data_IF_765548219687
#
_entry.id   IF_765548219687
#
_cell.length_a   1.000
_cell.length_b   1.000
_cell.length_c   1.000
_cell.angle_alpha   90.00
_cell.angle_beta   90.00
_cell.angle_gamma   90.00
#
_symmetry.space_group_name_H-M   'P 1'
#
loop_
_entity.id
_entity.type
_entity.pdbx_description
1 polymer ?
#
# COMPACT_ATOMS: atom_id res chain seq x y z
N UNK A 1 42.95 -47.58 46.22
CA UNK A 1 42.08 -46.34 45.35
C UNK A 1 40.81 -46.36 45.74
N UNK A 2 41.01 -44.67 46.23
CA UNK A 2 39.67 -44.12 46.88
C UNK A 2 39.06 -43.85 45.66
N UNK A 3 37.52 -43.90 45.84
CA UNK A 3 36.62 -43.45 44.86
C UNK A 3 36.35 -42.21 45.68
N UNK A 4 36.61 -40.96 45.08
CA UNK A 4 36.02 -39.74 45.74
C UNK A 4 34.70 -39.68 45.11
N UNK A 5 33.86 -39.30 46.15
CA UNK A 5 32.26 -39.74 45.14
C UNK A 5 31.84 -37.59 45.78
N UNK A 6 31.36 -37.59 44.16
CA UNK A 6 31.08 -36.37 44.46
C UNK A 6 29.84 -35.88 45.34
N UNK A 7 29.70 -35.29 46.05
CA UNK A 7 28.40 -34.37 46.90
C UNK A 7 27.53 -33.99 45.26
N UNK A 8 26.20 -33.83 45.35
CA UNK A 8 25.15 -33.52 44.51
C UNK A 8 24.93 -32.44 44.19
N UNK A 9 24.63 -31.79 43.06
CA UNK A 9 24.67 -29.81 43.27
C UNK A 9 23.60 -29.66 43.81
N UNK A 10 23.81 -28.62 44.49
CA UNK A 10 22.57 -27.78 45.53
C UNK A 10 21.49 -27.02 44.93
N UNK A 11 20.42 -27.80 44.88
CA UNK A 11 18.83 -27.48 44.71
C UNK A 11 17.99 -26.05 44.11
N UNK A 12 19.20 -25.32 44.65
CA UNK A 12 18.54 -23.92 44.88
C UNK A 12 18.17 -23.01 43.77
N UNK A 13 19.10 -23.54 42.55
CA UNK A 13 19.04 -22.83 41.36
C UNK A 13 17.87 -22.87 40.48
N UNK A 14 17.43 -24.18 40.22
CA UNK A 14 16.22 -24.41 39.46
C UNK A 14 14.93 -23.41 39.61
N UNK A 15 14.66 -23.17 41.16
CA UNK A 15 13.45 -22.32 40.86
C UNK A 15 13.53 -20.82 41.13
N UNK A 16 14.40 -20.22 41.17
CA UNK A 16 14.70 -18.78 40.09
C UNK A 16 14.77 -18.88 38.75
N UNK A 17 15.34 -19.74 38.21
CA UNK A 17 15.11 -20.47 36.10
C UNK A 17 13.47 -20.29 36.37
N UNK A 18 12.95 -21.13 36.61
CA UNK A 18 11.69 -21.84 36.82
C UNK A 18 10.41 -20.49 36.94
N UNK A 19 10.46 -19.80 37.70
CA UNK A 19 10.13 -18.32 38.19
C UNK A 19 10.05 -17.40 36.90
N UNK A 20 11.74 -17.32 36.91
CA UNK A 20 12.02 -16.66 35.43
C UNK A 20 11.26 -17.20 34.47
N UNK A 21 11.38 -18.22 33.90
CA UNK A 21 10.90 -19.11 32.81
C UNK A 21 9.10 -18.94 32.90
N UNK A 22 8.34 -18.67 33.17
CA UNK A 22 7.31 -18.39 33.93
C UNK A 22 6.42 -17.16 34.05
N UNK A 23 7.70 -15.96 34.19
CA UNK A 23 7.21 -14.27 34.13
C UNK A 23 7.26 -14.01 32.27
N UNK A 24 8.61 -14.78 31.68
CA UNK A 24 8.41 -14.26 30.41
C UNK A 24 7.66 -15.06 29.58
N UNK A 25 7.16 -15.94 30.08
CA UNK A 25 5.69 -16.76 29.25
C UNK A 25 4.82 -16.23 29.86
N UNK A 26 4.39 -15.08 30.71
CA UNK A 26 3.14 -14.52 31.13
C UNK A 26 3.36 -12.95 30.11
N UNK A 27 4.90 -13.00 30.45
CA UNK A 27 4.79 -11.34 29.16
C UNK A 27 4.60 -11.64 27.69
N UNK A 28 5.16 -12.76 27.39
CA UNK A 28 5.04 -13.16 26.13
C UNK A 28 3.47 -13.69 25.27
N UNK A 29 3.14 -14.13 26.79
CA UNK A 29 1.30 -14.32 26.32
C UNK A 29 0.69 -13.68 26.04
N UNK A 30 0.65 -12.35 27.12
CA UNK A 30 0.43 -10.80 26.84
C UNK A 30 0.93 -9.97 25.60
N UNK A 31 1.90 -9.99 25.36
CA UNK A 31 2.49 -9.92 23.98
C UNK A 31 1.84 -10.05 23.20
N UNK A 32 1.37 -11.39 22.65
CA UNK A 32 0.93 -12.28 21.76
C UNK A 32 -0.68 -11.54 21.60
N UNK A 33 -1.44 -11.83 23.11
CA UNK A 33 -2.74 -11.23 23.20
C UNK A 33 -3.20 -10.10 22.84
N UNK A 34 -2.03 -8.84 23.35
CA UNK A 34 -2.61 -7.74 22.80
C UNK A 34 -2.37 -6.99 21.06
N UNK A 35 -1.25 -8.26 20.93
CA UNK A 35 -0.87 -8.49 19.76
C UNK A 35 -2.70 -8.80 18.75
N UNK A 36 -3.40 -9.43 19.07
CA UNK A 36 -4.29 -10.29 18.07
C UNK A 36 -5.31 -9.35 19.03
N UNK A 37 -5.64 -9.11 20.18
CA UNK A 37 -7.16 -8.66 20.73
C UNK A 37 -6.96 -6.85 20.64
N UNK A 38 -5.54 -6.05 20.75
CA UNK A 38 -5.77 -4.89 20.81
C UNK A 38 -4.70 -4.54 19.52
N UNK A 39 -5.40 -4.72 18.08
CA UNK A 39 -4.07 -4.04 16.83
C UNK A 39 -4.31 -2.33 17.44
N UNK A 40 -3.12 -1.89 16.97
CA UNK A 40 -2.32 -1.06 16.81
C UNK A 40 -3.54 -1.12 15.53
N UNK A 41 -3.94 0.48 16.05
CA UNK A 41 -4.77 0.76 14.96
C UNK A 41 -3.41 1.58 14.15
N UNK A 42 -2.82 1.36 13.31
CA UNK A 42 -1.85 1.87 12.57
C UNK A 42 -2.40 3.08 11.89
N UNK A 43 -2.76 3.99 12.51
CA UNK A 43 -3.09 5.56 11.63
C UNK A 43 -2.74 5.65 10.31
N UNK A 44 -2.33 4.33 9.28
CA UNK A 44 -2.26 4.19 7.97
C UNK A 44 -3.31 5.32 7.61
N UNK A 45 -3.13 6.25 6.86
CA UNK A 45 -3.94 7.20 5.78
C UNK A 45 -4.44 6.55 4.90
N UNK A 46 -5.12 5.69 5.24
CA UNK A 46 -5.16 4.33 4.14
C UNK A 46 -6.36 3.46 4.36
N UNK A 47 -6.93 3.43 5.28
CA UNK A 47 -8.48 3.01 4.96
C UNK A 47 -9.23 3.20 4.11
N UNK A 48 -9.70 2.57 2.83
CA UNK A 48 -10.65 3.08 1.98
C UNK A 48 -11.25 3.47 2.33
N UNK A 49 -12.36 4.71 1.90
CA UNK A 49 -13.03 5.81 2.53
C UNK A 49 -14.79 4.72 2.35
N UNK A 50 -15.45 4.82 3.27
CA UNK A 50 -16.77 4.26 2.69
C UNK A 50 -17.43 4.84 1.21
N UNK A 51 -17.52 3.59 0.51
CA UNK A 51 -18.08 3.92 -0.96
C UNK A 51 -16.63 3.82 -1.91
N UNK A 52 -15.72 3.38 -1.94
CA UNK A 52 -14.39 3.81 -2.41
C UNK A 52 -14.35 2.19 -3.05
N UNK A 53 -14.63 2.11 -4.41
CA UNK A 53 -14.78 0.76 -4.79
C UNK A 53 -12.58 0.65 -5.89
N UNK A 54 -12.49 1.90 -6.16
CA UNK A 54 -10.96 1.22 -6.40
C UNK A 54 -10.18 2.37 -5.75
N UNK A 55 -8.56 1.95 -5.87
CA UNK A 55 -7.73 2.61 -5.20
C UNK A 55 -6.89 2.25 -5.94
N UNK A 56 -5.71 3.31 -6.28
CA UNK A 56 -4.42 3.01 -6.88
C UNK A 56 -3.38 2.66 -5.67
N UNK A 57 -2.26 1.01 -6.35
CA UNK A 57 -1.52 0.52 -4.97
C UNK A 57 -0.48 1.57 -4.80
N UNK A 58 -0.35 1.12 -3.67
CA UNK A 58 0.99 2.30 -3.04
C UNK A 58 2.31 1.65 -3.44
N UNK A 59 3.04 2.49 -4.09
CA UNK A 59 4.71 2.08 -4.42
C UNK A 59 5.14 1.89 -5.81
N UNK A 60 3.20 1.95 -6.58
CA UNK A 60 3.41 1.47 -7.77
C UNK A 60 4.44 3.15 -8.53
N UNK A 61 5.26 2.73 -9.34
CA UNK A 61 6.29 3.00 -10.22
C UNK A 61 5.84 4.08 -11.39
N UNK A 62 5.94 5.36 -11.10
CA UNK A 62 5.89 6.40 -12.34
C UNK A 62 5.67 5.72 -14.11
N UNK A 63 6.18 4.52 -13.80
CA UNK A 63 6.62 4.69 -15.49
C UNK A 63 4.78 3.76 -15.60
N UNK A 64 4.66 2.97 -15.11
CA UNK A 64 3.06 2.16 -14.67
C UNK A 64 1.88 3.08 -14.40
N UNK A 65 2.66 3.86 -13.80
CA UNK A 65 1.62 5.40 -13.29
C UNK A 65 0.87 5.85 -14.92
N UNK A 66 2.10 6.53 -15.18
CA UNK A 66 2.20 7.36 -16.63
C UNK A 66 2.11 6.93 -17.85
N UNK A 67 1.90 5.24 -17.78
CA UNK A 67 1.50 4.47 -18.62
C UNK A 67 0.01 4.06 -18.74
N UNK A 68 -0.41 3.83 -17.64
CA UNK A 68 -1.66 3.94 -17.40
C UNK A 68 -2.94 4.55 -17.43
N UNK A 69 -2.08 5.71 -17.14
CA UNK A 69 -2.72 7.39 -17.46
C UNK A 69 -2.69 7.85 -19.28
N UNK A 70 -1.72 7.47 -19.87
CA UNK A 70 -1.42 7.52 -21.35
C UNK A 70 -2.77 6.97 -22.01
N UNK A 71 -2.70 5.75 -21.61
CA UNK A 71 -3.50 4.52 -22.29
C UNK A 71 -5.03 5.15 -21.98
N UNK A 72 -5.12 5.34 -20.22
CA UNK A 72 -6.77 5.88 -20.34
C UNK A 72 -7.24 7.25 -21.05
N UNK A 73 -5.93 8.41 -20.95
CA UNK A 73 -6.15 9.34 -22.06
C UNK A 73 -6.52 9.54 -23.69
N UNK A 74 -6.03 8.37 -23.78
CA UNK A 74 -5.74 7.48 -25.58
C UNK A 74 -7.24 7.41 -25.71
N UNK A 75 -7.70 6.55 -24.48
CA UNK A 75 -9.24 5.72 -24.31
C UNK A 75 -10.51 6.94 -24.83
N UNK A 76 -10.02 7.77 -23.61
CA UNK A 76 -11.24 9.08 -23.54
C UNK A 76 -11.53 10.16 -24.83
N UNK A 77 -9.94 10.19 -25.32
CA UNK A 77 -9.81 10.82 -26.77
C UNK A 77 -10.59 10.30 -27.84
N UNK A 78 -10.36 8.88 -27.98
CA UNK A 78 -10.96 8.12 -28.89
C UNK A 78 -12.58 8.17 -28.67
N UNK A 79 -13.22 7.78 -27.40
CA UNK A 79 -14.70 8.07 -27.06
C UNK A 79 -14.82 9.51 -27.46
N UNK A 80 -14.10 10.64 -27.05
CA UNK A 80 -14.79 11.92 -27.27
C UNK A 80 -14.96 12.00 -28.51
N UNK A 81 -14.13 12.02 -29.19
CA UNK A 81 -13.96 12.07 -30.62
C UNK A 81 -15.44 11.41 -31.54
N UNK A 82 -15.50 9.94 -31.11
CA UNK A 82 -16.53 9.53 -31.17
C UNK A 82 -17.93 9.88 -31.38
N UNK A 83 -17.99 10.39 -29.78
CA UNK A 83 -19.19 11.16 -29.72
C UNK A 83 -19.26 12.67 -30.70
N UNK A 84 -18.30 12.76 -30.99
CA UNK A 84 -18.13 14.25 -31.53
C UNK A 84 -19.15 14.12 -33.10
N UNK A 85 -18.61 13.00 -33.45
CA UNK A 85 -18.94 12.50 -35.08
C UNK A 85 -20.73 12.52 -34.69
N UNK A 86 -20.90 12.09 -33.71
CA UNK A 86 -22.55 11.82 -33.90
C UNK A 86 -23.40 12.53 -33.06
N UNK A 87 -22.71 13.71 -32.55
CA UNK A 87 -23.48 14.98 -31.91
C UNK A 87 -23.48 16.10 -33.16
N UNK A 88 -24.28 17.39 -33.40
CA UNK A 88 -24.28 18.14 -34.06
C UNK A 88 -24.57 19.57 -33.13
N UNK A 89 -24.36 20.61 -33.82
CA UNK A 89 -24.47 22.14 -32.72
C UNK A 89 -23.10 21.97 -31.57
N UNK A 90 -24.15 22.46 -30.84
CA UNK A 90 -23.53 23.07 -29.65
C UNK A 90 -23.06 21.73 -28.45
N UNK A 91 -23.95 20.61 -28.71
CA UNK A 91 -23.42 19.71 -27.81
C UNK A 91 -21.80 19.27 -28.51
N UNK A 92 -21.78 19.17 -29.96
CA UNK A 92 -20.50 18.87 -30.73
C UNK A 92 -19.29 19.80 -30.32
N UNK A 93 -19.50 21.02 -29.89
CA UNK A 93 -19.03 22.00 -29.55
C UNK A 93 -18.48 21.23 -28.27
N UNK A 94 -19.35 21.47 -27.52
CA UNK A 94 -19.03 20.57 -26.01
C UNK A 94 -18.12 19.38 -25.74
N UNK A 95 -18.21 18.37 -26.73
CA UNK A 95 -17.80 17.45 -26.63
C UNK A 95 -16.44 17.65 -27.76
N UNK A 96 -15.93 18.12 -28.57
CA UNK A 96 -14.41 18.78 -29.17
C UNK A 96 -13.93 19.53 -27.85
N UNK A 97 -14.32 20.31 -26.86
CA UNK A 97 -14.18 20.98 -26.06
C UNK A 97 -13.29 19.99 -24.75
N UNK A 98 -14.44 19.02 -24.67
CA UNK A 98 -13.37 17.61 -23.45
C UNK A 98 -12.20 16.98 -24.24
N UNK A 99 -12.69 17.12 -25.50
CA UNK A 99 -11.15 16.63 -26.47
C UNK A 99 -9.99 17.04 -25.80
N UNK A 100 -10.18 18.72 -26.47
CA UNK A 100 -9.09 19.72 -26.20
C UNK A 100 -8.55 19.63 -24.45
N UNK A 101 -9.50 19.37 -23.94
CA UNK A 101 -8.67 19.03 -22.18
C UNK A 101 -8.40 17.68 -22.20
N UNK A 102 -8.47 16.83 -22.65
CA UNK A 102 -8.07 15.01 -22.98
C UNK A 102 -6.42 15.36 -23.53
N UNK A 103 -6.47 16.22 -24.62
CA UNK A 103 -5.36 16.50 -25.30
C UNK A 103 -4.23 17.31 -24.31
N UNK A 104 -4.25 18.34 -24.01
CA UNK A 104 -3.41 19.30 -22.90
C UNK A 104 -3.24 18.19 -21.94
N UNK A 105 -4.23 17.08 -21.04
CA UNK A 105 -3.45 16.49 -20.07
C UNK A 105 -2.59 16.04 -20.93
N UNK A 106 -2.74 14.56 -21.72
CA UNK A 106 -1.94 14.03 -22.10
C UNK A 106 -0.16 14.74 -22.72
N UNK A 107 -0.58 16.17 -22.88
CA UNK A 107 0.73 17.24 -22.95
C UNK A 107 1.33 17.19 -21.86
N UNK A 108 1.01 17.62 -20.49
CA UNK A 108 1.37 17.46 -19.33
C UNK A 108 1.65 16.01 -18.86
N UNK A 109 0.82 15.13 -19.17
CA UNK A 109 1.73 13.78 -18.34
C UNK A 109 2.95 13.74 -19.38
N UNK A 110 3.05 13.84 -20.40
CA UNK A 110 4.19 13.75 -21.25
C UNK A 110 5.61 14.31 -20.70
N UNK A 111 5.41 15.75 -20.55
CA UNK A 111 5.98 16.53 -19.70
C UNK A 111 6.29 16.01 -18.36
N UNK A 112 5.70 15.34 -17.90
CA UNK A 112 6.04 14.59 -16.44
C UNK A 112 7.10 13.27 -16.87
N UNK A 113 6.80 12.79 -17.76
CA UNK A 113 7.60 11.34 -18.37
C UNK A 113 9.05 11.84 -18.62
N UNK A 114 8.73 12.91 -19.57
CA UNK A 114 10.27 13.97 -19.77
C UNK A 114 11.38 14.35 -18.70
N UNK A 115 10.54 14.38 -17.72
CA UNK A 115 11.21 15.21 -16.45
C UNK A 115 11.64 13.36 -15.60
N UNK A 116 11.07 12.47 -15.61
CA UNK A 116 11.28 11.41 -14.80
C UNK A 116 12.29 10.63 -15.24
N UNK A 117 12.36 10.78 -16.56
CA UNK A 117 13.47 9.89 -17.47
C UNK A 117 14.33 10.93 -18.41
N UNK A 118 15.19 11.96 -17.82
CA UNK A 118 15.85 12.98 -18.33
C UNK A 118 16.79 12.62 -19.26
N UNK A 119 16.57 12.44 -20.39
CA UNK A 119 17.62 11.90 -21.17
C UNK A 119 19.16 12.18 -20.95
#
# INVERSE_FOLDING_TARGET
MFKITPNPPEKDSTAQSAKSKAKQQDETTQRVLDHYLLPKSDNSQDEPKPGQVFTVVKGLDNECLLANLSETLASADAMANELAFDLEGSPRSLALGIQQMIELSSLLANQVLDNVDPR
#
